data_IF_517684358788
#
_entry.id   IF_517684358788
#
_cell.length_a   1.000
_cell.length_b   1.000
_cell.length_c   1.000
_cell.angle_alpha   90.00
_cell.angle_beta   90.00
_cell.angle_gamma   90.00
#
_symmetry.space_group_name_H-M   'P 1'
#
loop_
_entity.id
_entity.type
_entity.pdbx_description
1 polymer ?
#
# COMPACT_ATOMS: atom_id res chain seq x y z
N UNK A 1 0.21 1.95 41.62
CA UNK A 1 -0.14 2.21 40.17
C UNK A 1 -0.02 0.92 39.46
N UNK A 2 -0.71 0.75 39.13
CA UNK A 2 -0.20 -1.10 38.50
C UNK A 2 -0.10 -0.27 36.90
N UNK A 3 1.49 -1.14 36.90
CA UNK A 3 2.27 -0.77 35.44
C UNK A 3 1.31 -1.90 34.56
N UNK A 4 0.89 -0.91 32.95
CA UNK A 4 0.36 -1.98 32.30
C UNK A 4 1.71 -3.03 31.89
N UNK A 5 0.95 -4.41 31.86
CA UNK A 5 1.65 -5.87 31.17
C UNK A 5 1.93 -4.97 30.10
N UNK A 6 3.45 -5.92 29.25
CA UNK A 6 3.79 -5.67 28.14
C UNK A 6 3.41 -5.66 27.13
N UNK A 7 1.91 -6.25 26.89
CA UNK A 7 1.41 -6.57 25.56
C UNK A 7 0.44 -5.39 24.90
N UNK A 8 0.97 -4.05 25.44
CA UNK A 8 -0.04 -3.27 25.03
C UNK A 8 0.08 -2.10 24.39
N UNK A 9 1.36 -1.80 23.58
CA UNK A 9 2.05 -0.90 22.71
C UNK A 9 2.43 -1.35 21.13
N UNK A 10 1.58 -1.90 20.56
CA UNK A 10 1.26 -2.00 18.97
C UNK A 10 0.70 -0.99 19.00
N UNK A 11 0.96 0.05 18.33
CA UNK A 11 0.50 1.31 17.41
C UNK A 11 -0.36 0.88 15.93
N UNK A 12 -1.11 1.63 16.32
CA UNK A 12 -2.60 1.06 15.22
C UNK A 12 -2.16 1.32 13.75
N UNK A 13 -2.51 0.54 12.86
CA UNK A 13 -2.85 1.05 11.00
C UNK A 13 -3.94 1.78 11.00
N UNK A 14 -3.99 2.79 10.69
CA UNK A 14 -5.15 3.54 10.11
C UNK A 14 -5.32 3.20 8.47
N UNK A 15 -6.17 3.20 8.02
CA UNK A 15 -6.93 2.94 6.96
C UNK A 15 -7.72 3.41 5.83
N UNK A 16 -7.36 4.43 5.22
CA UNK A 16 -8.01 5.50 4.36
C UNK A 16 -8.57 5.56 3.20
N UNK A 17 -10.24 5.67 3.52
CA UNK A 17 -10.88 5.10 1.60
C UNK A 17 -11.78 4.76 2.30
N UNK A 18 -12.58 3.85 1.22
CA UNK A 18 -13.98 3.17 1.14
C UNK A 18 -14.30 2.16 1.83
N UNK A 19 -15.84 1.92 2.40
CA UNK A 19 -16.41 1.20 2.46
C UNK A 19 -17.51 0.82 1.28
N UNK A 20 -17.32 -0.32 0.24
CA UNK A 20 -18.85 -0.40 -0.17
C UNK A 20 -19.26 -1.74 -0.19
N UNK A 21 -20.65 -1.44 -0.40
CA UNK A 21 -21.54 -2.89 -0.21
C UNK A 21 -21.78 -3.75 -2.27
N UNK A 22 -21.58 -5.22 -2.25
CA UNK A 22 -21.35 -5.82 -3.26
C UNK A 22 -22.46 -6.95 -3.04
N UNK A 23 -23.91 -7.15 -4.03
CA UNK A 23 -24.59 -8.57 -3.87
C UNK A 23 -23.97 -8.76 -4.92
N UNK A 24 -23.73 -10.53 -4.44
CA UNK A 24 -22.77 -11.29 -5.13
C UNK A 24 -23.88 -12.36 -5.53
N UNK A 25 -23.84 -12.73 -6.99
CA UNK A 25 -24.49 -13.64 -7.46
C UNK A 25 -23.42 -14.82 -8.10
N UNK A 26 -23.76 -16.38 -7.68
CA UNK A 26 -23.39 -16.75 -8.20
C UNK A 26 -24.28 -17.40 -9.66
N UNK A 27 -23.44 -17.61 -10.52
CA UNK A 27 -24.57 -17.93 -11.60
C UNK A 27 -23.02 -19.48 -12.46
N UNK A 28 -23.93 -20.40 -13.25
CA UNK A 28 -23.42 -22.02 -13.71
C UNK A 28 -22.25 -20.72 -14.60
N UNK A 29 -23.10 -20.12 -16.01
CA UNK A 29 -22.64 -19.27 -17.09
C UNK A 29 -23.19 -18.17 -16.89
N UNK A 30 -22.61 -16.92 -17.63
CA UNK A 30 -22.78 -15.81 -17.73
C UNK A 30 -23.76 -15.29 -18.43
N UNK A 31 -24.84 -14.64 -17.58
CA UNK A 31 -26.05 -14.35 -18.59
C UNK A 31 -25.71 -13.33 -20.15
N UNK A 32 -26.50 -14.43 -21.06
CA UNK A 32 -26.56 -13.89 -22.35
C UNK A 32 -27.81 -12.38 -22.24
N UNK A 33 -27.33 -11.87 -23.30
CA UNK A 33 -28.44 -10.44 -23.61
C UNK A 33 -29.90 -10.82 -23.66
N UNK A 34 -30.47 -9.88 -22.61
CA UNK A 34 -31.64 -10.39 -22.73
C UNK A 34 -32.30 -11.85 -21.74
N UNK A 35 -31.16 -12.65 -21.63
CA UNK A 35 -31.71 -13.85 -20.75
C UNK A 35 -31.89 -14.06 -19.82
N UNK A 36 -32.81 -14.94 -18.66
CA UNK A 36 -33.43 -14.47 -17.59
C UNK A 36 -32.72 -15.82 -17.06
N UNK A 37 -31.95 -15.89 -16.03
CA UNK A 37 -31.44 -16.80 -15.44
C UNK A 37 -31.58 -16.68 -13.90
N UNK A 38 -31.89 -18.04 -13.34
CA UNK A 38 -31.86 -18.35 -12.15
C UNK A 38 -30.29 -18.16 -11.25
N UNK A 39 -29.90 -17.57 -10.69
CA UNK A 39 -28.98 -18.00 -9.41
C UNK A 39 -28.26 -18.93 -8.37
N UNK A 40 -27.58 -19.58 -8.48
CA UNK A 40 -27.41 -20.64 -7.76
C UNK A 40 -27.09 -19.96 -6.35
N UNK A 41 -26.54 -19.17 -6.00
CA UNK A 41 -26.45 -18.66 -4.84
C UNK A 41 -26.48 -17.18 -4.91
N UNK A 42 -27.15 -15.84 -3.78
CA UNK A 42 -26.62 -14.96 -3.60
C UNK A 42 -26.56 -14.41 -2.32
N UNK A 43 -25.74 -13.30 -2.23
CA UNK A 43 -25.48 -12.88 -0.90
C UNK A 43 -24.47 -11.69 -1.19
N UNK A 44 -25.26 -10.68 0.37
CA UNK A 44 -23.99 -9.45 0.58
C UNK A 44 -22.67 -9.58 0.80
N UNK A 45 -21.78 -8.45 0.07
CA UNK A 45 -20.41 -8.73 0.77
C UNK A 45 -20.16 -7.12 1.36
N UNK A 46 -19.35 -6.87 2.25
CA UNK A 46 -18.47 -5.87 2.64
C UNK A 46 -17.62 -5.75 1.57
N UNK A 47 -17.24 -4.61 0.83
CA UNK A 47 -16.75 -4.44 -0.71
C UNK A 47 -15.40 -3.24 -0.22
N UNK A 48 -14.94 -2.33 -1.35
CA UNK A 48 -13.67 -1.65 -1.19
C UNK A 48 -12.67 -2.05 -0.41
N UNK A 49 -11.81 -1.74 -1.73
CA UNK A 49 -10.21 -1.85 -1.43
C UNK A 49 -9.30 -1.68 -0.01
N UNK A 50 -9.70 -0.72 0.56
CA UNK A 50 -9.58 -0.11 2.26
C UNK A 50 -10.20 -0.73 3.20
N UNK A 51 -11.57 -1.15 2.58
CA UNK A 51 -12.29 -2.10 3.59
C UNK A 51 -11.90 -3.11 3.41
N UNK A 52 -11.23 -3.98 2.14
CA UNK A 52 -11.12 -5.40 2.67
C UNK A 52 -9.69 -5.62 2.71
N UNK A 53 -8.38 -4.31 2.52
CA UNK A 53 -7.18 -4.20 3.33
C UNK A 53 -7.24 -3.99 4.81
N UNK A 54 -8.36 -3.64 5.43
CA UNK A 54 -8.82 -3.70 6.84
C UNK A 54 -9.44 -5.50 7.63
N UNK A 55 -9.61 -6.10 6.36
CA UNK A 55 -10.19 -7.09 7.03
C UNK A 55 -8.60 -7.96 7.16
N UNK A 56 -8.09 -7.88 5.99
CA UNK A 56 -7.37 -8.75 5.59
C UNK A 56 -5.84 -8.69 6.68
N UNK A 57 -5.55 -7.40 7.36
CA UNK A 57 -5.05 -7.03 8.35
C UNK A 57 -5.66 -7.70 9.77
N UNK A 58 -6.61 -7.39 10.22
CA UNK A 58 -7.42 -8.12 11.51
C UNK A 58 -7.08 -9.22 11.62
N UNK A 59 -7.52 -10.20 10.37
CA UNK A 59 -7.48 -11.62 9.78
C UNK A 59 -5.63 -12.31 10.62
N UNK A 60 -5.03 -11.29 9.84
CA UNK A 60 -3.58 -11.44 10.51
C UNK A 60 -2.98 -10.94 11.76
N UNK A 61 -3.51 -10.73 12.70
CA UNK A 61 -3.59 -10.17 13.63
C UNK A 61 -3.31 -8.86 14.44
N UNK A 62 -2.91 -7.89 13.62
CA UNK A 62 -2.77 -6.40 13.52
C UNK A 62 -3.74 -5.33 13.75
N UNK A 63 -3.57 -4.46 14.87
CA UNK A 63 -4.64 -3.37 15.24
C UNK A 63 -4.88 -2.47 14.17
N UNK A 64 -6.39 -2.34 13.83
CA UNK A 64 -6.77 -1.68 12.07
C UNK A 64 -8.19 -0.59 12.57
N UNK A 65 -7.93 0.42 12.63
CA UNK A 65 -8.89 1.18 12.09
C UNK A 65 -9.23 1.32 10.96
N UNK A 66 -10.09 1.66 10.15
CA UNK A 66 -11.00 2.33 9.11
C UNK A 66 -11.28 3.72 9.23
N UNK A 67 -11.09 4.85 8.45
CA UNK A 67 -11.33 5.84 8.00
C UNK A 67 -12.16 6.33 7.36
N UNK A 68 -12.84 5.96 6.42
CA UNK A 68 -13.84 6.37 5.50
C UNK A 68 -15.43 6.67 5.92
N UNK A 69 -16.09 7.61 4.92
CA UNK A 69 -17.68 8.00 5.27
C UNK A 69 -18.21 6.91 5.18
N UNK A 70 -19.25 6.63 6.58
CA UNK A 70 -20.02 5.79 6.89
C UNK A 70 -21.90 6.29 6.72
N UNK A 71 -22.91 5.22 5.84
CA UNK A 71 -23.76 6.09 6.17
C UNK A 71 -25.27 5.50 7.25
N UNK A 72 -25.71 6.35 7.95
CA UNK A 72 -27.39 5.95 8.96
C UNK A 72 -28.45 5.16 7.73
N UNK A 73 -28.44 5.79 6.41
CA UNK A 73 -29.48 5.31 5.98
C UNK A 73 -28.99 3.43 5.05
N UNK A 74 -30.47 3.09 4.66
CA UNK A 74 -30.74 1.80 4.62
C UNK A 74 -30.27 0.54 5.25
N UNK A 75 -30.94 -0.09 4.89
CA UNK A 75 -30.63 -1.79 6.09
C UNK A 75 -28.96 -2.18 5.26
N UNK A 76 -29.02 -2.24 4.02
CA UNK A 76 -27.44 -2.74 3.89
C UNK A 76 -26.58 -1.48 3.91
N UNK A 77 -26.59 -0.57 4.95
CA UNK A 77 -25.11 -0.31 5.35
C UNK A 77 -24.78 -0.51 6.90
N UNK A 78 -26.46 -1.25 7.03
CA UNK A 78 -26.51 -1.58 8.60
C UNK A 78 -25.37 -2.73 8.70
N UNK A 79 -26.14 -4.00 7.86
CA UNK A 79 -25.37 -5.08 7.43
C UNK A 79 -23.57 -5.00 7.22
N UNK A 80 -23.15 -3.80 6.40
CA UNK A 80 -21.68 -3.33 6.56
C UNK A 80 -21.28 -2.96 8.00
N UNK A 81 -21.89 -2.31 8.50
CA UNK A 81 -21.16 -2.04 9.93
C UNK A 81 -21.26 -3.12 10.79
N UNK A 82 -22.25 -3.82 10.49
CA UNK A 82 -22.50 -5.26 11.87
C UNK A 82 -21.16 -6.21 11.04
N UNK A 83 -20.85 -6.42 9.99
CA UNK A 83 -19.92 -6.85 9.38
C UNK A 83 -18.21 -6.38 9.90
N UNK A 84 -18.14 -5.04 9.97
CA UNK A 84 -16.55 -4.23 10.62
C UNK A 84 -16.91 -4.82 11.92
N UNK A 85 -17.78 -4.77 12.75
CA UNK A 85 -17.81 -5.56 14.25
C UNK A 85 -17.08 -6.54 14.11
N UNK A 86 -18.40 -7.27 13.51
CA UNK A 86 -17.83 -9.17 13.67
C UNK A 86 -16.78 -9.28 13.28
N UNK A 87 -15.89 -8.10 12.70
CA UNK A 87 -14.13 -8.44 12.28
C UNK A 87 -13.50 -7.92 13.71
N UNK A 88 -13.73 -7.07 13.82
CA UNK A 88 -12.95 -6.72 15.52
C UNK A 88 -12.19 -5.00 14.50
N UNK A 89 -12.86 -4.52 13.26
CA UNK A 89 -12.23 -3.36 13.01
C UNK A 89 -12.40 -2.08 13.17
N UNK A 90 -11.92 -1.29 13.99
CA UNK A 90 -12.01 -0.35 14.32
C UNK A 90 -12.71 0.62 13.80
N UNK A 91 -14.03 1.61 13.65
CA UNK A 91 -14.30 2.43 12.75
C UNK A 91 -15.21 3.85 13.65
N UNK A 92 -14.33 4.25 15.28
CA UNK A 92 -14.93 4.93 15.70
C UNK A 92 -14.85 6.50 15.55
N UNK A 93 -13.62 6.79 14.25
CA UNK A 93 -13.73 8.33 14.22
C UNK A 93 -14.16 8.21 12.62
N UNK A 94 -15.07 6.86 11.83
CA UNK A 94 -15.71 6.79 11.15
C UNK A 94 -16.46 8.31 10.67
N UNK A 95 -16.53 9.44 9.50
CA UNK A 95 -17.60 10.47 9.60
C UNK A 95 -18.60 9.60 9.29
N UNK A 96 -19.78 10.44 9.44
CA UNK A 96 -21.60 10.07 8.75
C UNK A 96 -21.97 10.14 8.54
N UNK A 97 -22.90 10.34 7.47
CA UNK A 97 -24.22 10.80 6.18
C UNK A 97 -25.46 10.31 6.44
N UNK A 98 -25.68 11.32 5.46
CA UNK A 98 -27.50 10.62 5.80
C UNK A 98 -27.87 10.10 4.31
N UNK A 99 -26.33 10.43 3.36
CA UNK A 99 -26.96 10.04 1.94
C UNK A 99 -26.73 8.18 1.43
N UNK A 100 -27.20 7.43 0.75
CA UNK A 100 -27.30 6.09 0.49
C UNK A 100 -26.27 5.70 -0.39
N UNK A 101 -25.72 5.20 0.61
CA UNK A 101 -24.60 4.11 -0.17
C UNK A 101 -24.50 3.84 -2.04
N UNK A 102 -23.18 3.84 -2.66
CA UNK A 102 -23.17 3.16 -4.14
C UNK A 102 -23.45 1.81 -3.67
N UNK A 103 -23.98 1.26 -4.63
CA UNK A 103 -23.53 -1.16 -4.51
C UNK A 103 -22.74 -0.96 -5.67
N UNK A 104 -22.49 -2.41 -5.98
CA UNK A 104 -22.20 -2.88 -7.01
C UNK A 104 -22.93 -4.49 -6.59
N UNK A 105 -22.83 -4.68 -7.90
CA UNK A 105 -23.19 -6.07 -8.58
C UNK A 105 -22.17 -6.52 -8.69
N UNK A 106 -22.05 -7.72 -7.92
CA UNK A 106 -20.59 -8.95 -8.22
C UNK A 106 -21.30 -10.22 -9.29
N UNK A 107 -21.25 -10.64 -10.40
CA UNK A 107 -21.71 -11.85 -11.49
C UNK A 107 -20.29 -12.99 -11.54
N UNK A 108 -20.51 -14.24 -10.32
CA UNK A 108 -19.49 -14.98 -9.94
C UNK A 108 -19.94 -16.20 -11.31
N UNK A 109 -19.45 -16.19 -12.02
CA UNK A 109 -19.17 -17.32 -13.22
C UNK A 109 -18.38 -18.54 -12.98
N UNK A 110 -18.98 -19.83 -12.59
CA UNK A 110 -18.44 -20.99 -11.93
C UNK A 110 -17.79 -21.59 -12.93
N UNK A 111 -18.20 -21.70 -14.46
CA UNK A 111 -17.39 -22.43 -15.46
C UNK A 111 -16.22 -22.15 -16.29
N UNK A 112 -16.27 -20.19 -15.75
CA UNK A 112 -15.10 -20.46 -16.15
C UNK A 112 -13.79 -19.43 -15.06
N UNK A 113 -14.65 -19.37 -14.11
CA UNK A 113 -14.67 -18.87 -12.56
C UNK A 113 -14.06 -17.48 -12.89
N UNK A 114 -14.77 -16.83 -13.72
CA UNK A 114 -14.58 -15.40 -13.90
C UNK A 114 -15.41 -14.45 -13.17
N UNK A 115 -15.27 -12.97 -12.84
CA UNK A 115 -15.85 -12.48 -11.84
C UNK A 115 -16.12 -11.13 -12.64
N UNK A 116 -17.20 -10.40 -13.05
CA UNK A 116 -17.57 -9.28 -13.32
C UNK A 116 -18.49 -8.49 -12.44
N UNK A 117 -17.95 -7.38 -12.30
CA UNK A 117 -18.49 -6.16 -11.46
C UNK A 117 -18.66 -5.21 -11.80
N UNK A 118 -20.13 -5.20 -11.36
CA UNK A 118 -21.01 -3.49 -12.12
C UNK A 118 -20.65 -2.85 -10.79
N UNK A 119 -20.33 -1.75 -10.93
CA UNK A 119 -19.96 -0.60 -9.69
C UNK A 119 -21.18 0.52 -10.38
N UNK A 120 -22.34 0.64 -9.22
CA UNK A 120 -23.09 1.73 -9.21
C UNK A 120 -22.10 3.13 -9.59
N UNK A 121 -22.07 4.08 -10.67
CA UNK A 121 -21.13 4.99 -10.36
C UNK A 121 -22.07 6.32 -9.31
N UNK A 122 -22.88 6.16 -9.26
CA UNK A 122 -23.14 7.32 -7.95
C UNK A 122 -22.10 7.71 -7.18
N UNK A 123 -22.13 9.42 -7.31
CA UNK A 123 -21.29 9.43 -6.29
C UNK A 123 -21.67 9.17 -4.58
N UNK A 124 -20.82 8.94 -3.83
CA UNK A 124 -20.88 9.23 -2.27
C UNK A 124 -19.48 9.77 -1.57
N UNK A 125 -20.00 10.37 -0.75
CA UNK A 125 -18.85 11.43 0.17
C UNK A 125 -18.00 10.75 0.70
N UNK A 126 -16.76 11.37 0.50
CA UNK A 126 -15.79 10.91 0.86
C UNK A 126 -15.03 11.58 2.03
N UNK A 127 -13.67 10.74 2.70
CA UNK A 127 -13.38 11.60 3.83
C UNK A 127 -12.61 13.14 3.58
N UNK A 128 -12.81 14.57 4.48
CA UNK A 128 -12.20 15.30 4.44
C UNK A 128 -10.67 15.92 5.33
N UNK A 129 -10.33 16.48 4.96
CA UNK A 129 -8.97 16.63 5.65
C UNK A 129 -9.53 17.51 6.96
N UNK A 130 -10.30 18.32 6.85
CA UNK A 130 -11.23 18.56 8.02
C UNK A 130 -11.37 17.83 8.91
N UNK A 131 -12.06 16.15 8.82
CA UNK A 131 -12.54 15.16 10.27
C UNK A 131 -11.37 14.30 9.96
N UNK A 132 -10.51 14.56 9.03
CA UNK A 132 -8.94 13.65 9.70
C UNK A 132 -7.93 14.65 10.15
N UNK A 133 -7.73 15.86 10.61
CA UNK A 133 -7.52 16.48 11.80
C UNK A 133 -7.92 16.70 13.10
N UNK A 134 -9.39 15.83 13.12
CA UNK A 134 -9.63 15.63 14.75
C UNK A 134 -9.15 13.98 14.90
N UNK A 135 -8.35 13.09 14.41
CA UNK A 135 -7.74 12.23 14.79
C UNK A 135 -6.31 12.49 15.53
N UNK A 136 -6.38 11.67 16.55
CA UNK A 136 -4.96 11.70 17.72
C UNK A 136 -3.84 10.99 16.79
N UNK A 137 -3.10 11.55 15.90
CA UNK A 137 -2.04 11.13 15.25
C UNK A 137 -1.23 10.20 16.23
N UNK A 138 -1.22 10.24 17.17
CA UNK A 138 -0.37 9.29 18.50
C UNK A 138 -0.09 8.26 18.15
N UNK A 139 -1.77 7.71 17.96
CA UNK A 139 -2.41 6.32 18.04
C UNK A 139 -1.88 5.09 16.56
N UNK A 140 -1.20 5.81 15.99
CA UNK A 140 -1.06 5.34 14.61
C UNK A 140 0.80 5.29 14.41
N UNK A 141 1.24 3.90 13.69
CA UNK A 141 2.10 4.21 13.34
C UNK A 141 2.86 3.93 11.69
N UNK A 142 1.35 3.58 11.04
CA UNK A 142 1.31 3.17 9.78
C UNK A 142 -0.02 4.21 9.15
N UNK A 143 -0.22 5.00 7.73
CA UNK A 143 -0.98 5.38 7.35
C UNK A 143 -1.15 4.87 6.11
N UNK A 144 -2.44 4.26 5.74
CA UNK A 144 -2.48 3.73 4.33
C UNK A 144 -3.60 4.76 3.60
N UNK A 145 -3.64 5.19 2.36
CA UNK A 145 -3.90 5.54 1.64
C UNK A 145 -4.61 4.91 0.39
N UNK A 146 -5.78 5.37 0.31
CA UNK A 146 -6.51 4.75 -1.26
C UNK A 146 -6.69 6.25 -1.94
N UNK A 147 -5.99 6.06 -3.20
CA UNK A 147 -6.15 7.47 -3.88
C UNK A 147 -7.42 7.25 -4.83
N UNK A 148 -7.76 8.11 -4.49
CA UNK A 148 -9.13 8.71 -5.01
C UNK A 148 -9.94 9.86 -4.67
N UNK A 149 -9.58 10.69 -3.95
CA UNK A 149 -9.81 12.16 -3.67
C UNK A 149 -8.14 12.74 -3.89
N UNK A 150 -7.87 13.24 -5.00
CA UNK A 150 -6.19 13.60 -4.57
C UNK A 150 -6.20 15.13 -3.65
N UNK A 151 -7.26 16.25 -3.67
CA UNK A 151 -7.19 17.23 -3.18
C UNK A 151 -6.85 17.03 -1.27
N UNK A 152 -8.17 16.27 -1.17
CA UNK A 152 -8.16 15.95 0.48
C UNK A 152 -7.28 15.09 0.76
N UNK A 153 -6.69 14.46 0.38
CA UNK A 153 -5.28 12.96 0.32
C UNK A 153 -4.27 13.68 0.53
N UNK A 154 -3.98 14.87 -0.62
CA UNK A 154 -2.79 15.50 -0.46
C UNK A 154 -2.89 16.26 1.34
N UNK A 155 -3.99 17.00 1.61
CA UNK A 155 -4.06 17.69 2.81
C UNK A 155 -3.86 16.99 4.17
N UNK A 156 -4.65 14.90 4.33
CA UNK A 156 -4.22 14.47 5.23
C UNK A 156 -3.09 13.88 5.43
N UNK A 157 -1.83 13.42 4.10
CA UNK A 157 -0.40 13.55 4.05
C UNK A 157 0.24 14.34 4.37
N UNK A 158 -0.19 15.81 4.59
CA UNK A 158 0.33 16.76 4.98
C UNK A 158 0.71 16.65 5.99
N UNK A 159 -0.26 16.99 6.57
CA UNK A 159 -0.80 16.77 8.51
C UNK A 159 -0.37 15.64 8.72
N UNK A 160 0.22 14.30 7.68
CA UNK A 160 1.02 13.79 8.75
C UNK A 160 2.54 13.45 8.43
N UNK A 161 2.91 14.56 7.59
CA UNK A 161 3.89 14.75 6.92
C UNK A 161 4.77 15.93 8.01
N UNK A 162 3.50 16.77 8.87
CA UNK A 162 4.39 17.69 9.69
C UNK A 162 4.15 17.27 11.11
N UNK A 163 3.21 16.60 11.67
CA UNK A 163 3.41 15.36 12.77
C UNK A 163 4.94 14.65 12.73
N UNK A 164 5.21 14.32 11.59
CA UNK A 164 6.65 13.23 11.46
C UNK A 164 7.68 14.77 11.74
N UNK A 165 7.55 16.01 11.83
CA UNK A 165 8.63 16.82 11.63
C UNK A 165 9.18 16.78 12.90
N UNK A 166 10.26 17.14 13.33
CA UNK A 166 11.07 16.84 14.66
C UNK A 166 11.35 15.66 15.70
N UNK A 167 10.76 14.44 14.75
CA UNK A 167 10.63 12.97 15.60
C UNK A 167 12.16 12.10 14.74
N UNK A 168 12.06 11.07 15.46
CA UNK A 168 13.13 10.05 15.60
C UNK A 168 12.30 9.09 14.37
N UNK A 169 12.68 8.58 14.11
CA UNK A 169 12.72 7.84 12.60
C UNK A 169 11.80 6.98 12.99
N UNK A 170 11.86 5.93 14.07
CA UNK A 170 11.43 4.90 15.44
C UNK A 170 9.94 5.44 15.50
N UNK A 171 10.03 6.61 15.84
CA UNK A 171 8.27 7.32 16.03
C UNK A 171 7.80 8.04 14.91
N UNK A 172 7.65 8.28 14.02
CA UNK A 172 7.47 8.44 12.30
C UNK A 172 6.55 7.82 12.44
N UNK A 173 5.47 8.35 11.93
CA UNK A 173 4.33 7.12 10.92
C UNK A 173 4.95 7.04 9.84
N UNK A 174 4.72 6.11 8.96
CA UNK A 174 4.67 5.48 7.86
C UNK A 174 3.81 5.82 7.02
N UNK A 175 3.63 6.35 5.33
CA UNK A 175 3.40 6.32 4.61
C UNK A 175 3.01 5.83 3.39
N UNK A 176 1.66 5.23 2.90
CA UNK A 176 1.52 4.30 1.92
C UNK A 176 0.36 4.38 1.57
N UNK A 177 0.57 4.38 0.02
CA UNK A 177 -0.56 4.57 -1.30
C UNK A 177 -0.76 3.58 -1.99
N UNK A 178 -2.08 3.45 -2.20
CA UNK A 178 -2.44 2.58 -3.41
C UNK A 178 -2.80 3.56 -4.44
N UNK A 179 -2.24 3.08 -5.49
CA UNK A 179 -2.93 3.91 -6.74
C UNK A 179 -3.34 2.76 -7.42
N UNK A 180 -5.10 2.98 -7.97
CA UNK A 180 -5.79 2.00 -9.30
C UNK A 180 -6.21 2.19 -9.88
N UNK A 181 -6.10 3.51 -9.98
CA UNK A 181 -7.09 4.41 -11.20
C UNK A 181 -6.46 5.86 -11.19
N UNK A 182 -6.78 6.49 -12.56
CA UNK A 182 -6.34 7.96 -12.78
C UNK A 182 -5.01 8.46 -12.34
N UNK A 183 -3.65 7.85 -12.67
CA UNK A 183 -2.53 7.65 -12.35
C UNK A 183 -2.22 9.67 -12.29
N UNK A 184 -2.62 10.38 -13.68
CA UNK A 184 -2.16 11.48 -13.48
C UNK A 184 -2.81 12.67 -12.50
N UNK A 185 -4.50 12.18 -12.32
CA UNK A 185 -5.08 12.72 -11.43
C UNK A 185 -4.10 13.06 -9.72
N UNK A 186 -3.72 12.29 -9.60
CA UNK A 186 -2.55 11.37 -8.21
C UNK A 186 -0.83 11.46 -7.68
N UNK A 187 -0.56 11.89 -9.09
CA UNK A 187 0.70 12.18 -9.39
C UNK A 187 1.85 12.98 -8.51
N UNK A 188 1.52 13.61 -7.40
CA UNK A 188 1.23 14.55 -6.34
C UNK A 188 1.43 13.73 -4.92
N UNK A 189 0.63 13.23 -5.03
CA UNK A 189 0.60 11.75 -4.18
C UNK A 189 1.83 11.08 -3.51
N UNK A 190 2.54 10.73 -4.93
CA UNK A 190 3.67 9.75 -4.61
C UNK A 190 4.53 10.53 -3.93
N UNK A 191 4.41 11.66 -4.05
CA UNK A 191 6.26 12.32 -3.49
C UNK A 191 5.46 12.68 -1.92
N UNK A 192 4.44 12.23 -1.36
CA UNK A 192 4.11 12.21 0.04
C UNK A 192 3.98 10.99 0.79
N UNK A 193 4.53 10.00 0.19
CA UNK A 193 4.47 8.69 0.89
C UNK A 193 5.62 7.60 0.91
N UNK A 194 6.04 6.87 1.77
CA UNK A 194 7.17 6.05 1.59
C UNK A 194 6.88 4.97 0.87
N UNK A 195 6.03 4.47 0.27
CA UNK A 195 5.66 3.56 -0.79
C UNK A 195 4.50 3.04 -1.37
N UNK A 196 4.43 3.06 -2.69
CA UNK A 196 3.31 2.99 -3.40
C UNK A 196 2.99 1.70 -4.00
N UNK A 197 2.00 1.17 -3.78
CA UNK A 197 1.41 0.16 -4.32
C UNK A 197 0.74 0.53 -5.53
N UNK A 198 0.76 0.02 -6.88
CA UNK A 198 0.66 0.35 -8.20
C UNK A 198 -0.30 -0.81 -8.75
N UNK A 199 -1.61 -0.70 -9.34
CA UNK A 199 -2.17 -1.68 -9.56
C UNK A 199 -1.46 -2.41 -10.96
N UNK A 200 -1.84 -3.46 -11.42
CA UNK A 200 -1.63 -3.86 -12.39
C UNK A 200 -2.78 -3.62 -13.62
N UNK A 201 -4.06 -3.33 -13.40
CA UNK A 201 -4.94 -3.03 -13.93
C UNK A 201 -4.75 -1.69 -14.94
N UNK A 202 -4.58 -0.64 -14.28
CA UNK A 202 -3.77 0.38 -14.52
C UNK A 202 -2.38 0.73 -15.00
N UNK A 203 -1.52 0.07 -14.91
CA UNK A 203 -0.25 -0.25 -15.51
C UNK A 203 -0.79 -0.83 -16.96
N UNK A 204 -1.50 -1.89 -17.27
CA UNK A 204 -2.17 -1.82 -18.19
C UNK A 204 -2.69 -1.18 -18.90
N UNK A 205 -3.57 -0.25 -18.58
CA UNK A 205 -4.13 0.68 -19.12
C UNK A 205 -3.42 1.82 -19.88
N UNK A 206 -2.71 2.09 -19.09
CA UNK A 206 -0.89 3.12 -19.36
C UNK A 206 -0.24 2.46 -20.70
N UNK A 207 -0.15 0.93 -21.08
CA UNK A 207 0.31 0.73 -22.10
C UNK A 207 1.51 -0.11 -21.10
N UNK A 208 1.76 -0.16 -20.28
CA UNK A 208 3.04 -0.49 -19.20
C UNK A 208 2.39 -2.63 -18.96
N UNK A 209 3.77 -3.04 -19.86
CA UNK A 209 3.43 -4.60 -20.70
C UNK A 209 3.72 -5.27 -19.11
N UNK A 210 4.81 -5.27 -18.13
CA UNK A 210 5.34 -5.85 -17.46
C UNK A 210 5.15 -5.22 -15.82
N UNK A 211 5.37 -6.07 -14.72
CA UNK A 211 5.58 -4.89 -12.95
C UNK A 211 6.88 -4.09 -13.52
N UNK A 212 8.06 -4.86 -13.84
CA UNK A 212 9.54 -4.02 -14.29
C UNK A 212 9.24 -3.00 -14.66
N UNK A 213 8.74 -3.17 -15.61
CA UNK A 213 8.46 -1.60 -16.31
C UNK A 213 7.49 -0.64 -15.82
N UNK A 214 6.39 -1.33 -15.14
CA UNK A 214 5.21 -0.32 -14.51
C UNK A 214 6.55 0.31 -13.16
N UNK A 215 7.54 -0.18 -12.65
CA UNK A 215 8.31 0.26 -11.64
C UNK A 215 9.40 1.52 -12.36
N UNK A 216 9.74 1.31 -12.97
CA UNK A 216 10.49 1.90 -14.57
C UNK A 216 9.84 3.61 -14.25
N UNK A 217 8.56 3.49 -15.43
CA UNK A 217 7.57 4.57 -15.40
C UNK A 217 7.12 5.17 -14.47
N UNK A 218 6.78 4.29 -13.43
CA UNK A 218 6.21 5.40 -12.08
C UNK A 218 7.80 6.22 -11.19
N UNK A 219 8.80 5.58 -11.56
CA UNK A 219 10.06 5.91 -10.92
C UNK A 219 10.10 7.03 -12.19
N UNK A 220 9.95 7.22 -12.92
CA UNK A 220 10.13 7.99 -14.15
C UNK A 220 9.47 9.41 -13.78
N UNK A 221 8.11 8.78 -13.56
CA UNK A 221 6.95 9.85 -13.38
C UNK A 221 7.68 10.82 -12.17
N UNK A 222 8.05 10.63 -11.12
CA UNK A 222 8.23 11.18 -9.90
C UNK A 222 9.28 12.57 -10.18
N UNK A 223 8.43 13.62 -10.50
CA UNK A 223 9.41 14.86 -10.82
C UNK A 223 10.51 15.41 -10.34
N UNK A 224 11.26 14.96 -9.31
CA UNK A 224 12.52 14.96 -8.62
C UNK A 224 13.53 14.26 -9.41
N UNK A 225 14.74 14.69 -9.61
CA UNK A 225 15.89 13.59 -9.93
C UNK A 225 16.64 12.85 -9.04
N UNK A 226 17.21 11.67 -9.12
CA UNK A 226 18.00 11.11 -8.17
C UNK A 226 18.98 11.82 -7.08
N UNK A 227 19.61 12.53 -8.63
CA UNK A 227 20.54 13.47 -7.65
C UNK A 227 20.27 14.30 -6.41
N UNK A 228 19.12 15.03 -6.41
CA UNK A 228 18.38 15.38 -5.61
C UNK A 228 17.95 14.07 -4.76
N UNK A 229 18.53 14.87 -3.07
CA UNK A 229 18.19 13.80 -1.50
C UNK A 229 16.98 14.01 -1.41
N UNK A 230 15.78 13.94 -1.82
CA UNK A 230 14.63 13.85 -1.52
C UNK A 230 13.94 12.83 -0.84
N UNK A 231 13.20 12.81 -0.41
CA UNK A 231 12.12 11.72 0.16
C UNK A 231 11.95 10.74 -1.01
N UNK A 232 11.53 9.64 -1.76
CA UNK A 232 11.49 8.79 -2.40
C UNK A 232 10.28 7.65 -1.50
N UNK A 233 9.21 7.30 -2.23
CA UNK A 233 8.84 6.53 -2.28
C UNK A 233 9.44 4.49 -2.67
N UNK A 234 9.52 3.92 -2.15
CA UNK A 234 9.39 2.70 -2.58
C UNK A 234 8.21 2.12 -3.71
N UNK A 235 8.30 1.33 -4.49
CA UNK A 235 7.73 1.29 -5.32
C UNK A 235 6.89 -0.40 -5.57
N UNK A 236 5.77 -0.89 -5.34
CA UNK A 236 5.45 -2.05 -5.51
C UNK A 236 4.74 -1.87 -6.55
N UNK A 237 5.20 -3.16 -7.46
CA UNK A 237 4.08 -3.69 -8.62
C UNK A 237 4.08 -4.88 -8.68
N UNK A 238 2.94 -5.34 -7.93
CA UNK A 238 2.11 -6.86 -8.06
C UNK A 238 1.86 -7.30 -9.12
N UNK A 239 1.67 -8.11 -9.51
CA UNK A 239 1.44 -9.13 -11.10
C UNK A 239 1.07 -10.24 -11.06
N UNK A 240 -0.10 -10.84 -9.84
CA UNK A 240 -1.09 -11.57 -10.33
C UNK A 240 0.21 -12.85 -10.04
N UNK A 241 -0.04 -13.99 -11.15
CA UNK A 241 0.63 -15.23 -11.35
C UNK A 241 2.51 -15.08 -11.74
N UNK A 242 2.72 -13.70 -12.15
CA UNK A 242 3.82 -13.86 -12.39
C UNK A 242 4.39 -13.26 -11.02
N UNK A 243 3.82 -12.97 -9.70
CA UNK A 243 4.38 -12.51 -8.51
C UNK A 243 4.77 -10.66 -8.43
N UNK A 244 5.50 -10.43 -8.01
CA UNK A 244 5.60 -9.22 -8.24
C UNK A 244 6.93 -8.37 -8.40
N UNK A 245 7.18 -7.04 -8.46
CA UNK A 245 8.43 -6.47 -8.69
C UNK A 245 8.37 -5.36 -7.63
N UNK A 246 9.88 -5.12 -6.97
CA UNK A 246 9.75 -3.72 -6.10
C UNK A 246 10.84 -3.05 -6.52
N UNK A 247 10.79 -1.52 -6.19
CA UNK A 247 12.13 -0.90 -6.52
C UNK A 247 12.61 0.02 -5.00
N UNK A 248 13.06 -0.31 -4.55
CA UNK A 248 13.60 0.79 -2.81
C UNK A 248 13.93 2.03 -3.11
N UNK A 249 14.12 2.64 -2.35
CA UNK A 249 14.20 4.38 -2.25
C UNK A 249 15.78 4.59 -2.92
N UNK A 250 16.41 3.91 -3.10
CA UNK A 250 18.10 3.76 -4.01
C UNK A 250 17.57 3.41 -5.30
N UNK A 251 16.45 3.01 -5.68
CA UNK A 251 16.31 2.82 -7.51
C UNK A 251 16.89 1.01 -7.77
N UNK A 252 17.18 0.53 -6.69
CA UNK A 252 17.44 -0.75 -6.55
C UNK A 252 16.20 -1.77 -6.90
N UNK A 253 15.87 -2.28 -7.81
CA UNK A 253 14.94 -3.39 -8.38
C UNK A 253 15.40 -4.62 -7.35
N UNK A 254 13.94 -5.61 -7.30
CA UNK A 254 13.94 -7.06 -7.13
C UNK A 254 12.58 -7.54 -7.46
N UNK A 255 12.66 -8.92 -8.15
CA UNK A 255 11.70 -9.22 -8.79
C UNK A 255 11.49 -10.84 -7.83
N UNK A 256 10.14 -10.57 -7.08
CA UNK A 256 9.62 -11.83 -6.33
C UNK A 256 8.33 -12.51 -7.00
N UNK A 257 8.54 -13.94 -6.77
CA UNK A 257 7.74 -14.64 -7.65
C UNK A 257 6.65 -15.23 -6.98
N UNK A 258 5.54 -15.62 -7.55
CA UNK A 258 4.09 -15.66 -6.69
C UNK A 258 4.28 -17.10 -6.21
N UNK A 259 3.52 -17.47 -5.39
CA UNK A 259 3.06 -18.52 -4.40
C UNK A 259 1.84 -19.00 -5.49
N UNK A 260 2.13 -20.21 -5.91
CA UNK A 260 0.77 -21.07 -6.58
C UNK A 260 0.66 -21.92 -5.78
N UNK A 261 -0.60 -21.36 -5.65
CA UNK A 261 -1.62 -22.58 -4.87
C UNK A 261 -2.02 -24.04 -5.79
N UNK A 262 -2.39 -25.11 -5.13
CA UNK A 262 -3.00 -26.50 -6.15
C UNK A 262 -4.48 -25.94 -6.94
N UNK A 263 -5.25 -25.08 -6.37
CA UNK A 263 -6.37 -24.91 -6.96
C UNK A 263 -6.78 -23.00 -6.98
N UNK A 264 -7.09 -22.31 -7.84
CA UNK A 264 -7.62 -21.14 -7.88
C UNK A 264 -8.75 -21.34 -7.42
N UNK A 265 -9.80 -20.54 -6.01
CA UNK A 265 -11.08 -20.67 -5.96
C UNK A 265 -12.43 -19.32 -6.05
N UNK A 266 -11.06 -17.87 -5.36
CA UNK A 266 -11.51 -16.86 -5.46
C UNK A 266 -10.74 -15.90 -5.68
N UNK A 267 -10.37 -15.23 -7.06
CA UNK A 267 -9.84 -13.97 -6.91
C UNK A 267 -9.96 -12.96 -6.31
N UNK A 268 -11.29 -12.61 -5.58
CA UNK A 268 -12.00 -11.27 -5.80
C UNK A 268 -10.92 -10.47 -3.93
N UNK A 269 -10.36 -9.75 -3.87
CA UNK A 269 -9.26 -9.38 -2.80
C UNK A 269 -8.23 -9.23 -2.82
N UNK A 270 -7.57 -10.33 -3.66
CA UNK A 270 -6.14 -10.79 -3.93
C UNK A 270 -5.31 -9.29 -3.41
N UNK A 271 -5.50 -8.31 -4.74
CA UNK A 271 -4.45 -7.14 -4.25
C UNK A 271 -4.93 -6.74 -2.87
N UNK A 272 -5.92 -6.50 -2.34
CA UNK A 272 -6.15 -6.14 -0.92
C UNK A 272 -5.37 -7.04 0.42
N UNK A 273 -5.31 -7.90 -0.09
CA UNK A 273 -4.70 -9.07 0.69
C UNK A 273 -3.64 -8.76 0.64
N UNK A 274 -2.62 -8.71 -0.41
CA UNK A 274 -1.38 -8.71 -1.15
C UNK A 274 -0.91 -6.96 -0.37
N UNK A 275 -1.94 -6.08 -0.28
CA UNK A 275 -1.29 -4.74 0.21
C UNK A 275 -1.70 -5.12 1.70
N UNK A 276 -2.43 -5.50 2.05
CA UNK A 276 -2.47 -5.94 3.95
C UNK A 276 -1.03 -6.62 4.46
N UNK A 277 -0.72 -7.75 3.62
CA UNK A 277 0.19 -8.79 3.80
C UNK A 277 1.89 -8.25 3.83
N UNK A 278 1.75 -7.17 3.02
CA UNK A 278 3.05 -5.92 2.87
C UNK A 278 3.17 -5.10 4.06
N UNK A 279 1.75 -4.66 4.41
CA UNK A 279 1.91 -4.00 5.66
C UNK A 279 2.50 -4.25 7.05
N UNK A 280 1.74 -5.33 6.67
CA UNK A 280 1.55 -6.39 8.56
C UNK A 280 3.13 -6.91 8.43
N UNK A 281 3.89 -7.26 6.90
CA UNK A 281 5.50 -7.63 7.31
C UNK A 281 6.08 -6.36 7.25
N UNK A 282 6.13 -5.56 6.80
CA UNK A 282 6.46 -4.21 6.93
C UNK A 282 6.45 -3.61 8.65
N UNK A 283 5.41 -3.49 8.86
CA UNK A 283 5.17 -2.62 10.07
C UNK A 283 4.75 -3.65 11.62
N UNK A 284 4.27 -4.85 11.21
CA UNK A 284 4.24 -5.87 12.58
C UNK A 284 5.40 -6.45 13.02
N UNK A 285 5.75 -6.74 11.19
CA UNK A 285 6.99 -8.13 11.79
C UNK A 285 8.22 -7.46 11.41
N UNK A 286 8.58 -6.35 10.93
CA UNK A 286 9.84 -5.49 10.72
C UNK A 286 10.47 -5.95 9.49
N UNK A 287 10.38 -6.58 8.92
CA UNK A 287 10.40 -7.09 7.35
C UNK A 287 10.85 -5.94 6.64
N UNK A 288 12.93 -6.08 5.87
CA UNK A 288 12.78 -5.71 4.91
C UNK A 288 12.15 -5.56 3.28
N UNK A 289 12.07 -4.48 2.72
CA UNK A 289 11.47 -4.76 1.47
C UNK A 289 11.16 -5.93 0.54
N UNK A 290 12.38 -6.25 0.16
CA UNK A 290 11.57 -7.56 -0.68
C UNK A 290 11.26 -9.00 0.34
N UNK A 291 11.62 -9.06 1.99
CA UNK A 291 11.01 -9.84 2.52
C UNK A 291 9.40 -9.21 3.08
N UNK A 292 9.51 -8.32 2.66
CA UNK A 292 7.92 -7.90 2.87
C UNK A 292 7.22 -8.38 2.06
N UNK A 293 7.93 -7.86 0.68
CA UNK A 293 6.68 -7.97 -0.46
C UNK A 293 6.41 -10.07 -1.23
N UNK A 294 7.97 -10.56 -0.59
CA UNK A 294 7.64 -12.06 -0.70
C UNK A 294 6.56 -12.51 0.06
N UNK A 295 6.09 -12.17 1.40
CA UNK A 295 5.47 -12.16 2.32
C UNK A 295 3.60 -11.82 1.64
N UNK A 296 3.66 -10.37 1.33
CA UNK A 296 2.48 -10.10 0.53
C UNK A 296 2.33 -10.97 -0.21
N UNK A 297 3.19 -11.44 -1.48
CA UNK A 297 2.93 -12.94 -2.77
C UNK A 297 2.15 -13.73 -2.16
N UNK A 298 2.74 -14.22 -1.22
CA UNK A 298 2.35 -16.03 0.34
C UNK A 298 0.78 -15.67 0.57
N UNK A 299 0.62 -14.29 1.18
CA UNK A 299 -1.06 -13.80 2.00
C UNK A 299 -1.79 -14.11 0.40
N UNK A 300 -1.42 -13.17 -0.84
CA UNK A 300 -2.88 -13.25 -2.11
C UNK A 300 -2.53 -14.51 -2.16
N UNK A 301 -1.44 -15.26 -2.46
CA UNK A 301 -2.05 -16.68 -2.86
C UNK A 301 -2.57 -17.86 -2.00
N UNK A 302 -2.81 -17.34 -1.01
CA UNK A 302 -3.55 -18.11 0.28
C UNK A 302 -5.26 -17.73 0.25
N UNK A 303 -4.93 -16.39 -0.05
CA UNK A 303 -6.39 -16.30 -0.35
C UNK A 303 -7.06 -16.25 -1.25
N UNK A 304 -6.26 -16.70 -2.57
CA UNK A 304 -7.53 -17.08 -3.65
C UNK A 304 -7.37 -18.63 -3.88
N UNK A 305 -6.98 -19.48 -2.88
CA UNK A 305 -7.13 -20.74 -2.49
C UNK A 305 -8.47 -21.21 -1.50
N UNK A 306 -8.96 -20.19 -1.23
CA UNK A 306 -10.63 -19.85 -0.72
C UNK A 306 -11.51 -18.63 -0.87
N UNK A 307 -12.52 -19.12 -0.60
CA UNK A 307 -13.69 -18.15 -0.84
C UNK A 307 -14.03 -17.05 0.52
N UNK A 308 -13.69 -15.92 -0.06
CA UNK A 308 -13.56 -14.69 0.84
C UNK A 308 -12.03 -14.74 1.52
N UNK A 309 -12.10 -14.04 2.68
CA UNK A 309 -10.73 -13.90 3.51
C UNK A 309 -10.70 -14.77 4.70
N UNK A 310 -11.79 -15.03 5.52
CA UNK A 310 -11.54 -16.04 6.34
C UNK A 310 -10.34 -16.99 6.40
N UNK A 311 -10.06 -17.43 5.68
CA UNK A 311 -8.64 -18.58 5.76
C UNK A 311 -7.49 -18.18 6.06
N UNK A 312 -7.51 -16.33 6.02
CA UNK A 312 -6.25 -16.11 5.97
C UNK A 312 -5.59 -16.28 7.23
N UNK A 313 -6.76 -16.12 8.16
CA UNK A 313 -6.38 -16.72 9.91
C UNK A 313 -5.80 -17.94 10.35
N UNK A 314 -6.03 -18.97 8.92
CA UNK A 314 -4.94 -19.89 9.47
C UNK A 314 -3.96 -20.48 8.23
N UNK A 315 -3.66 -18.99 7.87
CA UNK A 315 -2.03 -18.79 7.29
C UNK A 315 -0.67 -18.64 8.56
N UNK A 316 -0.10 -20.22 8.26
CA UNK A 316 0.65 -20.11 9.20
C UNK A 316 1.86 -19.44 8.87
N UNK A 317 2.21 -18.17 9.80
CA UNK A 317 3.05 -16.94 9.55
C UNK A 317 4.11 -17.63 10.46
N UNK A 318 5.48 -18.15 10.20
CA UNK A 318 6.49 -18.41 10.92
C UNK A 318 7.09 -17.62 11.93
N UNK A 319 7.07 -18.17 13.40
CA UNK A 319 7.07 -17.51 14.61
C UNK A 319 8.10 -16.70 14.32
N UNK A 320 8.04 -14.82 14.97
CA UNK A 320 9.23 -14.15 14.84
C UNK A 320 10.15 -14.72 15.38
N UNK A 321 11.67 -14.75 14.64
CA UNK A 321 12.97 -15.20 15.60
C UNK A 321 13.39 -13.98 16.30
N UNK A 322 12.89 -13.49 17.30
CA UNK A 322 13.37 -12.37 17.62
C UNK A 322 14.73 -12.32 17.73
N UNK A 323 15.55 -11.61 17.04
CA UNK A 323 16.73 -11.89 17.28
C UNK A 323 16.96 -11.11 18.87
N UNK A 324 17.97 -11.54 20.02
CA UNK A 324 18.30 -10.90 21.07
C UNK A 324 18.67 -9.46 20.81
N UNK A 325 18.42 -8.42 21.75
CA UNK A 325 18.86 -7.06 21.96
C UNK A 325 20.21 -7.25 22.10
N UNK A 326 21.07 -6.09 21.50
CA UNK A 326 22.44 -6.84 21.82
C UNK A 326 22.35 -6.15 22.92
N UNK A 327 22.96 -6.70 23.93
CA UNK A 327 23.63 -6.68 24.86
C UNK A 327 24.67 -5.48 24.82
N UNK A 328 24.39 -4.09 25.48
CA UNK A 328 25.20 -2.86 25.48
C UNK A 328 26.78 -3.74 25.72
N UNK A 329 27.83 -3.56 25.30
CA UNK A 329 29.24 -4.22 25.39
C UNK A 329 29.28 -3.62 26.76
N UNK A 330 29.26 -5.11 27.62
CA UNK A 330 29.69 -4.42 28.97
C UNK A 330 31.51 -4.20 29.08
N UNK A 331 31.92 -2.91 28.74
CA UNK A 331 33.06 -2.17 28.63
C UNK A 331 32.66 -0.74 29.58
N UNK A 332 31.59 -0.61 30.40
CA UNK A 332 31.44 0.02 30.90
C UNK A 332 32.67 0.32 31.79
N UNK A 333 33.66 1.00 31.76
CA UNK A 333 34.87 1.95 32.25
C UNK A 333 34.90 2.61 33.34
N UNK A 334 34.83 2.74 34.34
CA UNK A 334 34.32 3.17 35.54
C UNK A 334 34.51 4.51 36.14
N UNK A 335 34.51 5.34 34.62
CA UNK A 335 35.05 6.85 34.43
C UNK A 335 33.80 7.88 34.19
N UNK A 336 32.77 6.79 33.49
CA UNK A 336 31.86 7.54 32.84
C UNK A 336 30.53 7.51 34.04
N UNK A 337 30.58 7.11 35.28
CA UNK A 337 29.31 7.45 35.89
C UNK A 337 29.18 9.02 36.54
N UNK A 338 30.21 9.59 36.60
CA UNK A 338 30.47 10.77 36.66
C UNK A 338 30.52 12.23 35.97
N UNK A 339 30.08 11.97 34.74
CA UNK A 339 29.73 12.60 33.79
C UNK A 339 27.92 13.04 33.50
N UNK A 340 28.04 14.69 33.56
CA UNK A 340 26.73 14.60 33.66
C UNK A 340 26.32 14.31 31.62
N UNK A 341 24.61 14.56 31.00
CA UNK A 341 24.65 14.30 30.31
C UNK A 341 24.77 14.75 28.86
N UNK A 342 24.96 16.36 28.95
CA UNK A 342 25.64 17.11 27.98
C UNK A 342 27.31 16.48 28.00
N UNK A 343 27.93 16.76 28.87
CA UNK A 343 29.39 16.15 28.90
C UNK A 343 29.43 14.37 28.21
N UNK A 344 28.59 13.87 28.65
CA UNK A 344 28.56 12.28 27.66
C UNK A 344 28.09 12.79 25.96
N UNK A 345 26.77 13.42 25.69
CA UNK A 345 27.08 13.49 24.31
C UNK A 345 28.30 14.31 23.47
N UNK A 346 28.80 15.47 24.05
CA UNK A 346 30.05 16.31 23.53
C UNK A 346 30.53 15.00 23.26
N UNK A 347 31.07 14.09 24.39
CA UNK A 347 32.59 12.92 24.22
C UNK A 347 32.45 12.20 23.28
N UNK A 348 31.05 11.66 23.15
CA UNK A 348 30.34 11.14 21.69
C UNK A 348 30.70 11.66 20.31
N UNK A 349 30.40 12.49 20.44
CA UNK A 349 31.40 13.48 18.55
C UNK A 349 32.23 13.95 19.00
N UNK A 350 33.06 14.12 20.06
CA UNK A 350 34.96 14.54 19.57
C UNK A 350 35.27 13.47 19.17
N UNK A 351 35.14 12.51 19.87
CA UNK A 351 36.07 10.95 19.66
C UNK A 351 35.42 10.26 17.99
N UNK A 352 34.49 10.52 17.20
CA UNK A 352 34.37 9.90 16.05
C UNK A 352 35.59 9.98 15.10
N UNK A 353 36.16 8.66 14.70
CA UNK A 353 36.97 8.82 13.34
C UNK A 353 36.68 9.29 12.68
N UNK A 354 37.30 10.15 11.56
CA UNK A 354 37.13 10.53 10.53
C UNK A 354 37.74 9.36 9.38
N UNK A 355 36.52 9.08 9.04
CA UNK A 355 36.94 8.15 7.81
C UNK A 355 36.91 9.15 6.34
N UNK A 356 37.81 9.13 5.55
CA UNK A 356 38.50 9.91 4.91
C UNK A 356 38.12 8.78 3.41
N UNK A 357 37.48 8.69 2.76
CA UNK A 357 37.40 7.98 1.55
C UNK A 357 38.28 7.85 0.65
N UNK A 358 39.08 7.50 0.32
CA UNK A 358 40.05 7.47 -0.81
C UNK A 358 39.52 7.47 -2.10
N UNK A 359 39.90 8.25 -3.29
CA UNK A 359 38.39 8.04 -4.65
C UNK A 359 39.39 6.91 -5.43
N UNK A 360 39.27 6.23 -6.51
CA UNK A 360 39.91 5.09 -7.20
C UNK A 360 40.05 6.10 -8.24
N UNK A 361 41.71 5.54 -8.62
CA UNK A 361 42.51 6.27 -9.13
C UNK A 361 41.99 5.82 -10.90
N UNK A 362 42.20 6.71 -12.00
CA UNK A 362 42.63 6.14 -13.61
C UNK A 362 43.17 5.41 -13.77
N UNK A 363 42.81 4.40 -14.50
CA UNK A 363 43.44 3.10 -14.73
C UNK A 363 43.51 3.19 -16.09
N UNK A 364 44.30 3.40 -16.96
CA UNK A 364 44.15 3.53 -18.55
C UNK A 364 44.32 1.31 -18.68
N UNK A 365 43.57 1.01 -19.77
CA UNK A 365 43.71 -0.46 -20.21
C UNK A 365 42.93 -0.42 -21.40
N UNK A 366 43.69 -1.16 -22.26
CA UNK A 366 43.87 -1.62 -23.82
C UNK A 366 43.27 -2.42 -23.57
N UNK A 367 42.34 -3.41 -24.98
CA UNK A 367 41.93 -5.10 -24.55
C UNK A 367 40.80 -5.27 -25.62
N UNK A 368 40.56 -5.27 -26.61
CA UNK A 368 40.14 -5.77 -27.81
C UNK A 368 39.17 -6.99 -27.37
N UNK A 369 37.49 -6.99 -27.99
CA UNK A 369 37.11 -8.30 -28.84
C UNK A 369 35.86 -8.51 -28.13
N UNK A 370 34.59 -8.69 -28.71
CA UNK A 370 33.50 -9.28 -29.47
C UNK A 370 32.46 -8.95 -29.01
N UNK A 371 31.39 -8.66 -30.40
CA UNK A 371 30.68 -8.10 -30.61
C UNK A 371 29.09 -8.89 -29.71
N UNK A 372 28.02 -7.85 -29.48
CA UNK A 372 26.59 -8.38 -29.60
C UNK A 372 25.78 -7.16 -29.72
N UNK A 373 25.33 -7.14 -30.52
CA UNK A 373 24.51 -5.56 -31.02
C UNK A 373 23.27 -5.29 -30.02
N UNK A 374 23.45 -3.81 -29.72
CA UNK A 374 22.11 -3.47 -29.07
C UNK A 374 20.93 -3.16 -29.71
N UNK A 375 19.81 -3.78 -29.44
CA UNK A 375 18.40 -3.82 -29.98
C UNK A 375 17.97 -1.85 -29.47
N UNK A 376 17.07 -1.25 -30.46
CA UNK A 376 17.07 0.24 -30.83
C UNK A 376 16.03 1.04 -29.36
N UNK A 377 16.90 2.16 -29.34
CA UNK A 377 16.45 2.52 -28.14
C UNK A 377 14.97 3.78 -28.98
N UNK A 378 13.97 3.16 -27.62
CA UNK A 378 13.10 3.87 -27.82
C UNK A 378 13.07 5.95 -28.17
N UNK A 379 12.21 6.36 -29.49
CA UNK A 379 12.45 7.41 -29.53
C UNK A 379 11.60 8.82 -28.54
N UNK A 380 12.28 9.49 -28.19
CA UNK A 380 11.17 10.35 -26.89
C UNK A 380 9.81 11.08 -28.18
N UNK A 381 8.94 11.24 -27.77
CA UNK A 381 7.80 12.19 -28.34
C UNK A 381 8.01 12.81 -29.07
N UNK A 382 7.29 13.39 -30.45
CA UNK A 382 7.74 14.70 -30.80
C UNK A 382 6.71 15.82 -30.40
N UNK A 383 7.55 16.99 -30.88
CA UNK A 383 7.34 18.11 -30.46
C UNK A 383 5.75 18.82 -30.92
N UNK A 384 5.42 18.03 -31.67
CA UNK A 384 3.68 18.15 -32.53
C UNK A 384 3.06 17.94 -31.54
N UNK A 385 3.50 16.35 -30.74
CA UNK A 385 2.72 16.21 -29.64
C UNK A 385 2.45 16.98 -28.51
N UNK A 386 3.50 17.29 -28.48
CA UNK A 386 3.86 18.46 -27.24
C UNK A 386 2.78 19.96 -27.44
N UNK A 387 3.03 20.06 -28.16
CA UNK A 387 2.36 21.41 -28.64
C UNK A 387 0.52 21.01 -28.54
N UNK A 388 0.14 20.16 -29.19
CA UNK A 388 -1.44 19.43 -29.30
C UNK A 388 -1.73 19.37 -28.04
N UNK A 389 -1.10 18.80 -26.78
CA UNK A 389 -0.99 18.70 -25.66
C UNK A 389 -1.45 20.14 -24.59
N UNK A 390 -0.62 21.36 -25.19
CA UNK A 390 -0.56 22.79 -24.62
C UNK A 390 -2.42 23.18 -25.10
N UNK A 391 -2.46 23.13 -26.79
CA UNK A 391 -3.48 23.37 -27.34
C UNK A 391 -4.59 22.81 -26.12
N UNK A 392 -4.78 21.45 -25.61
CA UNK A 392 -6.00 20.91 -25.14
C UNK A 392 -6.03 21.73 -23.53
N UNK A 393 -4.65 21.64 -22.97
CA UNK A 393 -4.92 22.45 -21.66
C UNK A 393 -5.37 23.76 -21.42
N UNK A 394 -5.67 25.22 -22.75
CA UNK A 394 -5.83 25.91 -22.41
C UNK A 394 -7.49 26.34 -23.00
N UNK A 395 -8.25 25.46 -23.16
CA UNK A 395 -9.81 25.12 -23.96
C UNK A 395 -10.84 24.87 -22.69
N UNK A 396 -9.82 24.74 -21.33
CA UNK A 396 -10.90 24.45 -20.02
C UNK A 396 -10.46 24.97 -19.11
N UNK A 397 -9.77 25.92 -19.12
CA UNK A 397 -10.08 27.31 -18.44
C UNK A 397 -10.48 28.26 -18.12
N UNK A 398 -12.35 28.05 -18.07
CA UNK A 398 -13.05 28.87 -17.81
C UNK A 398 -13.98 28.45 -16.59
#
# INVERSE_FOLDING_TARGET
>A
MSHPSALSLQQCVLCVGCTEIAYVSSVAQFPARGARLRCQSAFMQRTGRTSNVCTALRLLGARVELFGVLSRSGASFRFLVDDLRRRDIDFSHCPWTDESPSCSSIIRERETGTSTVLRCGKLFPYVTAKQFAQLDLFLYGWVHFEARHARETVLMMRRVLDHNNGRAEQDRIVVSLLVYDSLEDHLDLLSLCDFVVFGRLLALQLGWSSAHNACEQLNSALRTPRSIHTRRPCIICPWGSQGAVCMDARGKLYELPAYRPRKIVDRLGDGECFTAGFIYATFVRRRHLPDAVDFANLVASHKIASVGFDDIAQLRVSPRKLLPVPLPDSEVSSEDEQLSHEQRLCRKYLNRPIQLQESPGIGTGTGTGTGTEPEPASKPMSEQAVEAAWERLSRTAY
#
